data_IF_644637038238
#
_entry.id   IF_644637038238
#
_cell.length_a   1.000
_cell.length_b   1.000
_cell.length_c   1.000
_cell.angle_alpha   90.00
_cell.angle_beta   90.00
_cell.angle_gamma   90.00
#
_symmetry.space_group_name_H-M   'P 1'
#
loop_
_entity.id
_entity.type
_entity.pdbx_description
1 polymer ?
#
# COMPACT_ATOMS: atom_id res chain seq x y z
N UNK A 1 -3.62 11.42 -2.57
CA UNK A 1 -3.32 10.01 -2.71
C UNK A 1 -4.58 9.55 -3.87
N UNK A 2 -5.39 10.00 -3.93
CA UNK A 2 -6.36 8.62 -4.86
C UNK A 2 -5.94 9.57 -6.38
N UNK A 3 -5.38 11.22 -6.53
CA UNK A 3 -5.52 11.16 -7.97
C UNK A 3 -3.80 11.13 -8.46
N UNK A 4 -2.84 11.18 -7.45
CA UNK A 4 -1.62 10.21 -7.84
C UNK A 4 -1.27 8.90 -8.30
N UNK A 5 -2.35 8.21 -7.34
CA UNK A 5 -2.49 6.43 -7.96
C UNK A 5 -3.50 6.38 -8.91
N UNK A 6 -4.23 7.43 -9.33
CA UNK A 6 -5.12 7.32 -10.92
C UNK A 6 -4.28 7.79 -11.66
N UNK A 7 -2.90 8.45 -11.97
CA UNK A 7 -1.89 9.14 -12.82
C UNK A 7 -1.02 7.90 -12.84
N UNK A 8 -1.24 6.91 -12.13
CA UNK A 8 -0.19 5.63 -12.14
C UNK A 8 -0.42 4.61 -13.63
N UNK A 9 0.18 4.52 -14.45
CA UNK A 9 -0.26 3.56 -15.48
C UNK A 9 -0.49 2.10 -14.82
N UNK A 10 -1.94 1.63 -15.60
CA UNK A 10 -2.38 0.35 -15.19
C UNK A 10 -1.23 -0.81 -15.04
N UNK A 11 -0.35 -0.46 -15.82
CA UNK A 11 0.95 -1.97 -16.19
C UNK A 11 1.95 -1.58 -15.41
N UNK A 12 1.89 -0.24 -14.59
CA UNK A 12 3.03 -0.03 -13.60
C UNK A 12 2.62 -1.06 -11.94
N UNK A 13 3.78 -1.79 -11.19
CA UNK A 13 3.46 -2.50 -10.13
C UNK A 13 3.27 -1.60 -9.08
N UNK A 14 2.36 -2.71 -8.41
CA UNK A 14 1.71 -1.90 -7.02
C UNK A 14 3.09 -1.15 -6.35
N UNK A 15 4.09 -1.23 -6.32
CA UNK A 15 5.38 -0.69 -5.38
C UNK A 15 5.87 1.05 -6.27
N UNK A 16 5.77 0.39 -7.65
CA UNK A 16 6.10 2.02 -8.26
C UNK A 16 5.20 3.21 -7.82
N UNK A 17 3.44 2.81 -8.08
CA UNK A 17 2.60 3.72 -7.87
C UNK A 17 3.01 4.33 -5.95
N UNK A 18 3.34 3.33 -5.00
CA UNK A 18 3.20 3.49 -3.83
C UNK A 18 4.27 4.48 -3.57
N UNK A 19 5.58 4.10 -4.08
CA UNK A 19 6.72 4.59 -3.83
C UNK A 19 6.42 6.79 -4.65
N UNK A 20 6.09 6.88 -5.94
CA UNK A 20 5.72 8.12 -6.68
C UNK A 20 4.99 8.89 -5.66
N UNK A 21 3.33 8.21 -4.73
CA UNK A 21 3.27 8.93 -3.78
C UNK A 21 3.75 9.22 -2.62
N UNK A 22 3.94 8.56 -2.28
CA UNK A 22 5.44 8.25 -0.63
C UNK A 22 6.33 9.53 -0.91
N UNK A 23 7.18 9.53 -1.74
CA UNK A 23 8.02 10.47 -2.50
C UNK A 23 7.18 11.66 -2.84
N UNK A 24 6.85 11.88 -3.70
CA UNK A 24 6.03 13.05 -4.00
C UNK A 24 5.20 14.27 -2.82
N UNK A 25 4.86 13.17 -1.84
CA UNK A 25 4.26 13.47 -0.37
C UNK A 25 4.87 14.26 0.72
N UNK A 26 5.95 13.45 0.39
CA UNK A 26 7.47 14.06 1.53
C UNK A 26 8.71 14.80 0.89
N UNK A 27 8.42 14.61 0.08
CA UNK A 27 9.52 15.69 -1.02
C UNK A 27 10.72 14.95 -0.86
N UNK A 28 10.79 13.47 -1.04
CA UNK A 28 11.78 12.71 -0.96
C UNK A 28 12.31 11.71 -2.09
N UNK A 29 13.21 11.33 -2.11
CA UNK A 29 13.56 10.98 -4.10
C UNK A 29 12.56 9.58 -3.72
N UNK A 30 12.36 9.01 -4.95
CA UNK A 30 11.51 7.57 -5.18
C UNK A 30 12.39 6.27 -4.79
N UNK A 31 13.46 6.58 -4.72
CA UNK A 31 14.52 5.46 -4.31
C UNK A 31 15.11 5.69 -2.85
N UNK A 32 14.63 6.51 -2.19
CA UNK A 32 14.90 6.58 -0.85
C UNK A 32 14.42 5.71 -0.06
N UNK A 33 15.15 4.97 1.04
CA UNK A 33 14.25 4.45 1.97
C UNK A 33 13.05 3.86 2.53
N UNK A 34 12.89 5.11 2.76
CA UNK A 34 11.48 5.55 3.61
C UNK A 34 10.02 5.10 2.27
N UNK A 35 10.28 6.12 1.21
CA UNK A 35 9.03 5.47 -0.15
C UNK A 35 9.44 3.60 -0.63
N UNK A 36 10.59 3.35 -0.54
CA UNK A 36 10.75 1.90 -0.47
C UNK A 36 10.47 1.33 0.10
N UNK A 37 10.41 1.42 1.55
CA UNK A 37 10.32 0.76 2.28
C UNK A 37 8.29 0.68 2.54
N UNK A 38 7.67 1.58 2.58
CA UNK A 38 6.44 1.96 2.32
C UNK A 38 6.17 1.27 1.08
N UNK A 39 6.46 1.28 0.27
CA UNK A 39 5.89 0.09 -1.09
C UNK A 39 6.04 -1.13 -0.79
N UNK A 40 7.14 -1.57 0.07
CA UNK A 40 7.37 -3.34 0.50
C UNK A 40 5.84 -3.56 1.19
N UNK A 41 6.12 -2.33 2.17
CA UNK A 41 4.60 -3.08 3.01
C UNK A 41 3.40 -3.09 2.76
N UNK A 42 2.84 -1.96 1.50
CA UNK A 42 1.88 -2.19 0.87
C UNK A 42 1.77 -3.47 -0.12
N UNK A 43 2.90 -3.92 -0.66
CA UNK A 43 3.04 -5.01 -1.08
C UNK A 43 2.59 -6.31 0.06
N UNK A 44 3.37 -6.32 1.12
CA UNK A 44 3.10 -7.41 2.06
C UNK A 44 1.71 -7.29 2.63
N UNK A 45 0.90 -6.16 2.54
CA UNK A 45 -0.37 -6.64 3.02
C UNK A 45 -1.16 -7.23 1.74
N UNK A 46 -0.92 -6.65 0.61
CA UNK A 46 -1.54 -7.65 -0.63
C UNK A 46 -1.23 -8.76 -0.45
N UNK A 47 -0.54 -8.83 -0.34
CA UNK A 47 -0.40 -10.37 -0.20
C UNK A 47 -1.06 -11.48 0.72
N UNK A 48 -0.54 -10.90 1.85
CA UNK A 48 -1.66 -11.66 3.20
C UNK A 48 -3.22 -11.08 3.34
N UNK A 49 -3.37 -10.43 2.37
CA UNK A 49 -5.10 -10.28 2.24
C UNK A 49 -5.54 -11.24 1.42
N UNK A 50 -4.55 -11.75 0.52
CA UNK A 50 -4.93 -12.49 -0.83
C UNK A 50 -4.67 -13.63 0.01
N UNK A 51 -3.58 -13.99 0.47
CA UNK A 51 -3.50 -15.33 1.31
C UNK A 51 -4.45 -15.53 2.69
N UNK A 52 -5.00 -14.61 3.70
CA UNK A 52 -6.24 -14.80 3.93
C UNK A 52 -7.89 -15.22 3.28
N UNK A 53 -7.66 -14.19 2.51
CA UNK A 53 -9.25 -14.50 1.51
C UNK A 53 -9.28 -16.05 0.85
N UNK A 54 -7.89 -16.36 0.34
CA UNK A 54 -8.14 -17.99 0.16
C UNK A 54 -8.79 -19.44 1.03
N UNK A 55 -8.65 -18.80 2.12
CA UNK A 55 -8.71 -19.47 3.49
C UNK A 55 -10.13 -19.41 4.06
N UNK A 56 -10.61 -17.92 3.71
CA UNK A 56 -12.09 -17.39 4.10
C UNK A 56 -12.91 -17.44 3.23
N UNK A 57 -13.75 -18.02 2.88
CA UNK A 57 -14.51 -18.28 1.88
C UNK A 57 -16.04 -16.78 1.88
N UNK A 58 -15.92 -16.78 3.16
CA UNK A 58 -17.25 -15.91 3.51
C UNK A 58 -16.54 -14.30 3.47
N UNK A 59 -15.36 -14.06 2.96
CA UNK A 59 -14.73 -12.33 3.84
C UNK A 59 -14.91 -12.14 1.80
N UNK A 60 -14.85 -10.85 1.53
CA UNK A 60 -14.49 -10.11 0.10
C UNK A 60 -13.14 -9.31 0.28
N UNK A 61 -12.45 -10.22 -0.68
CA UNK A 61 -11.20 -9.29 -0.46
C UNK A 61 -10.63 -7.97 -0.61
N UNK A 62 -11.79 -6.81 -1.07
CA UNK A 62 -12.03 -6.37 -0.68
C UNK A 62 -11.97 -5.04 0.46
N UNK A 63 -12.79 -5.98 1.77
CA UNK A 63 -13.13 -5.47 2.96
C UNK A 63 -12.14 -5.98 3.60
N UNK A 64 -11.09 -6.91 3.40
CA UNK A 64 -9.76 -6.97 4.34
C UNK A 64 -8.81 -6.46 3.86
N UNK A 65 -8.76 -6.05 2.33
CA UNK A 65 -8.05 -4.91 2.30
C UNK A 65 -7.50 -3.89 2.33
N UNK A 66 -8.91 -3.02 3.02
CA UNK A 66 -9.74 -1.54 2.94
C UNK A 66 -9.03 -1.85 4.70
N UNK A 67 -9.75 -2.98 5.60
CA UNK A 67 -9.29 -3.47 6.84
C UNK A 67 -7.27 -2.90 7.12
N UNK A 68 -7.08 -4.06 6.30
CA UNK A 68 -5.29 -4.17 6.76
C UNK A 68 -4.82 -3.11 5.90
N UNK A 69 -5.35 -1.97 5.08
CA UNK A 69 -4.41 -1.30 4.82
C UNK A 69 -4.82 -0.12 5.84
N UNK A 70 -6.41 0.33 6.15
CA UNK A 70 -6.62 0.90 7.50
C UNK A 70 -5.38 0.96 8.76
N UNK A 71 -5.15 -0.35 8.87
CA UNK A 71 -4.89 -0.50 10.32
C UNK A 71 -3.01 -0.24 10.25
N UNK A 72 -2.49 -0.20 8.86
CA UNK A 72 -1.15 -0.08 8.82
C UNK A 72 -1.17 1.75 8.41
N UNK A 73 -1.95 2.16 8.04
CA UNK A 73 -2.02 3.57 8.34
C UNK A 73 -1.67 3.88 9.72
N UNK A 74 -3.21 3.70 10.33
CA UNK A 74 -3.11 4.01 12.05
C UNK A 74 -1.76 3.52 12.43
N UNK A 75 -1.25 2.66 12.39
CA UNK A 75 -0.46 1.90 13.29
C UNK A 75 1.03 2.86 13.39
N UNK A 76 1.25 3.03 11.94
CA UNK A 76 2.23 3.84 11.40
C UNK A 76 2.19 5.89 12.25
N UNK A 77 1.26 6.04 12.17
CA UNK A 77 0.82 7.15 12.84
C UNK A 77 0.83 7.36 14.62
N UNK A 78 0.48 5.80 15.00
CA UNK A 78 1.42 5.63 16.40
C UNK A 78 2.25 5.70 16.90
N UNK A 79 3.80 6.03 16.27
CA UNK A 79 4.59 5.46 16.16
C UNK A 79 5.75 6.88 15.63
N UNK A 80 4.36 7.94 16.28
CA UNK A 80 4.79 9.62 15.69
C UNK A 80 5.08 10.32 17.08
#
# INVERSE_FOLDING_TARGET
>A
MREQLARCPVEQPIMAAVRAVVAGRLALDTDALIPRTTSHTALGVCIAAYEHWLTHSDAELTDILDAALATLASRFNDLA
#
